data_IF_019811719470
#
_entry.id   IF_019811719470
#
_cell.length_a   1.000
_cell.length_b   1.000
_cell.length_c   1.000
_cell.angle_alpha   90.00
_cell.angle_beta   90.00
_cell.angle_gamma   90.00
#
_symmetry.space_group_name_H-M   'P 1'
#
loop_
_entity.id
_entity.type
_entity.pdbx_description
1 polymer ?
#
# COMPACT_ATOMS: atom_id res chain seq x y z
N UNK A 1 3.15 -4.73 -0.41
CA UNK A 1 2.16 -5.35 -0.69
C UNK A 1 1.66 -5.81 -2.05
N UNK A 2 0.59 -6.27 -2.97
CA UNK A 2 -0.02 -6.34 -3.71
C UNK A 2 -1.49 -7.11 -3.83
N UNK A 3 -2.69 -5.66 -3.43
CA UNK A 3 -3.64 -6.43 -3.05
C UNK A 3 -4.35 -6.48 -4.31
N UNK A 4 -5.07 -7.37 -4.99
CA UNK A 4 -6.02 -7.78 -6.39
C UNK A 4 -7.43 -7.66 -6.14
N UNK A 5 -8.10 -6.74 -6.28
CA UNK A 5 -9.52 -6.35 -6.28
C UNK A 5 -10.43 -6.39 -7.48
N UNK A 6 -11.09 -7.57 -7.76
CA UNK A 6 -11.73 -7.60 -8.97
C UNK A 6 -10.83 -8.01 -10.13
N UNK A 7 -10.86 -6.92 -11.23
CA UNK A 7 -9.79 -7.56 -12.10
C UNK A 7 -8.79 -5.98 -12.10
N UNK A 8 -8.86 -5.40 -11.05
CA UNK A 8 -7.80 -4.31 -10.69
C UNK A 8 -6.77 -4.95 -9.49
N UNK A 9 -5.49 -4.26 -9.84
CA UNK A 9 -4.55 -4.49 -8.79
C UNK A 9 -4.15 -3.29 -8.25
N UNK A 10 -3.66 -3.23 -6.68
CA UNK A 10 -3.21 -2.38 -5.84
C UNK A 10 -2.51 -2.66 -5.21
N UNK A 11 -0.90 -1.61 -5.28
CA UNK A 11 0.48 -1.48 -4.28
C UNK A 11 -0.09 -0.82 -3.23
N UNK A 12 0.58 -1.61 -1.85
CA UNK A 12 0.55 -1.11 -0.81
C UNK A 12 2.16 -0.34 -0.36
N UNK A 13 2.30 0.43 -0.54
CA UNK A 13 3.47 1.01 -0.21
C UNK A 13 3.81 1.57 1.25
N UNK A 14 4.67 1.40 1.89
CA UNK A 14 5.01 2.16 3.42
C UNK A 14 6.65 2.17 3.27
N UNK A 15 6.96 3.62 4.07
CA UNK A 15 7.54 4.42 4.21
C UNK A 15 8.86 3.60 5.12
N UNK A 16 10.18 3.22 4.73
CA UNK A 16 10.64 2.83 5.42
C UNK A 16 11.42 3.96 5.45
N UNK A 17 11.84 4.21 7.03
CA UNK A 17 12.65 5.57 7.06
C UNK A 17 14.14 4.49 7.22
N UNK A 18 14.97 4.56 6.08
CA UNK A 18 16.10 4.40 6.17
C UNK A 18 16.67 4.85 7.09
N UNK A 19 17.10 4.56 8.55
CA UNK A 19 17.55 5.15 9.63
C UNK A 19 19.12 5.38 9.58
N UNK A 20 20.03 5.81 7.86
CA UNK A 20 21.01 5.84 7.56
C UNK A 20 21.17 7.51 7.00
N UNK A 21 20.27 8.21 6.96
CA UNK A 21 20.54 8.94 6.27
C UNK A 21 20.37 10.67 7.31
N UNK A 22 21.27 10.73 7.71
CA UNK A 22 22.01 11.81 8.54
C UNK A 22 21.22 13.31 7.95
N UNK A 23 20.53 13.68 8.52
CA UNK A 23 18.97 14.64 8.25
C UNK A 23 18.15 14.86 9.03
N UNK A 24 18.78 15.69 10.90
CA UNK A 24 18.35 15.49 11.70
C UNK A 24 16.68 16.71 11.51
N UNK A 25 15.33 15.42 11.19
CA UNK A 25 14.36 15.87 11.26
C UNK A 25 13.55 15.17 12.64
N UNK A 26 13.81 16.19 13.37
CA UNK A 26 12.99 15.90 14.74
C UNK A 26 11.12 15.89 13.82
N UNK A 27 10.53 14.83 13.21
CA UNK A 27 8.78 14.60 13.35
C UNK A 27 8.06 13.81 13.07
N UNK A 28 7.69 13.01 13.71
CA UNK A 28 6.73 11.84 13.92
C UNK A 28 7.30 10.77 13.05
N UNK A 29 7.25 9.52 14.04
CA UNK A 29 7.98 8.31 13.48
C UNK A 29 6.33 7.96 12.81
N UNK A 30 5.83 8.69 12.03
CA UNK A 30 4.66 7.94 11.34
C UNK A 30 4.93 7.00 9.69
N UNK A 31 4.79 5.82 10.18
CA UNK A 31 5.58 5.16 8.92
C UNK A 31 3.49 4.88 7.81
N UNK A 32 4.19 5.94 7.00
CA UNK A 32 2.89 6.70 6.18
C UNK A 32 3.34 5.45 4.78
N UNK A 33 1.85 4.90 5.65
CA UNK A 33 1.14 4.19 4.58
C UNK A 33 0.29 4.33 2.96
N UNK A 34 1.18 3.98 2.02
CA UNK A 34 0.47 5.15 0.71
C UNK A 34 -0.29 3.90 -0.29
N UNK A 35 -1.46 4.12 -0.80
CA UNK A 35 -1.99 2.77 -1.85
C UNK A 35 -2.11 3.48 -3.37
N UNK A 36 -1.52 2.65 -3.93
CA UNK A 36 -1.89 3.34 -5.46
C UNK A 36 -2.15 2.18 -6.23
N UNK A 37 -3.13 2.38 -7.22
CA UNK A 37 -3.64 1.47 -8.32
C UNK A 37 -2.48 1.06 -9.52
N UNK A 38 -2.20 -0.23 -9.77
CA UNK A 38 -1.72 -0.40 -11.04
C UNK A 38 -2.47 -0.91 -12.14
N UNK A 39 -2.32 0.24 -13.07
CA UNK A 39 -2.84 0.10 -14.45
C UNK A 39 -1.78 -0.43 -15.40
N UNK A 40 -1.75 -0.79 -16.46
CA UNK A 40 -1.13 -1.05 -17.37
C UNK A 40 -1.31 -0.37 -18.94
N UNK A 41 -0.42 0.50 -19.23
CA UNK A 41 -0.12 1.46 -20.19
C UNK A 41 -0.15 0.80 -21.72
N UNK A 42 -0.41 1.90 -22.60
CA UNK A 42 -0.24 0.91 -24.17
C UNK A 42 1.15 0.59 -24.56
N UNK A 43 2.28 0.45 -23.70
CA UNK A 43 3.09 -0.36 -23.79
C UNK A 43 3.53 -1.38 -23.45
N UNK A 44 2.60 -1.55 -22.09
CA UNK A 44 2.12 -2.83 -21.26
C UNK A 44 3.22 -2.74 -20.22
N UNK A 45 3.53 -1.28 -19.58
CA UNK A 45 4.30 -0.98 -18.87
C UNK A 45 3.03 -0.41 -17.50
N UNK A 46 3.89 -0.85 -15.99
CA UNK A 46 2.91 -0.73 -14.88
C UNK A 46 2.66 0.80 -14.43
N UNK A 47 1.57 1.21 -14.32
CA UNK A 47 1.99 2.72 -13.74
C UNK A 47 0.59 2.83 -12.65
N UNK A 48 1.48 3.38 -11.57
CA UNK A 48 0.87 3.63 -10.41
C UNK A 48 0.48 4.83 -10.71
N UNK A 49 -1.13 4.85 -10.52
CA UNK A 49 -1.92 6.06 -10.12
C UNK A 49 -2.89 5.98 -8.79
N UNK A 50 -3.39 7.13 -8.72
CA UNK A 50 -4.00 7.36 -7.78
C UNK A 50 -5.85 6.81 -7.59
N UNK A 51 -5.66 5.71 -6.81
CA UNK A 51 -7.11 4.99 -6.32
C UNK A 51 -8.18 5.97 -6.32
N UNK A 52 -9.81 5.69 -6.79
CA UNK A 52 -10.58 6.05 -6.14
C UNK A 52 -10.74 6.30 -4.47
N UNK A 53 -12.01 6.93 -3.63
CA UNK A 53 -12.16 6.79 -2.42
C UNK A 53 -12.70 5.42 -2.52
N UNK A 54 -13.64 4.66 -3.02
CA UNK A 54 -14.23 3.93 -3.31
C UNK A 54 -13.21 2.30 -3.10
N UNK A 55 -12.31 2.70 -4.38
CA UNK A 55 -11.12 1.74 -4.57
C UNK A 55 -10.09 1.46 -2.99
N UNK A 56 -9.85 2.55 -2.94
CA UNK A 56 -8.97 2.66 -1.49
C UNK A 56 -9.90 2.36 -0.15
N UNK A 57 -10.88 2.40 0.17
CA UNK A 57 -11.90 1.77 1.63
C UNK A 57 -11.59 0.28 1.08
N UNK A 58 -12.09 0.03 -0.07
CA UNK A 58 -11.80 -1.54 -0.44
C UNK A 58 -10.23 -2.21 -0.81
N UNK A 59 -9.40 -1.03 -1.16
CA UNK A 59 -7.86 -1.73 -0.72
C UNK A 59 -7.55 -1.98 0.91
N UNK A 60 -8.38 -0.88 1.83
CA UNK A 60 -7.64 -0.83 3.07
C UNK A 60 -9.00 -2.12 3.88
N UNK A 61 -9.88 -2.23 3.45
CA UNK A 61 -10.32 -3.39 4.00
C UNK A 61 -9.99 -4.57 3.81
N UNK A 62 -9.99 -5.02 2.47
CA UNK A 62 -8.95 -6.50 2.43
C UNK A 62 -7.62 -6.00 3.07
N UNK A 63 -6.84 -5.46 2.94
CA UNK A 63 -5.21 -5.62 4.02
C UNK A 63 -5.58 -5.79 5.41
N UNK A 64 -7.02 -4.86 5.86
CA UNK A 64 -7.15 -5.09 7.73
C UNK A 64 -7.42 -6.76 7.61
N UNK A 65 -8.53 -7.64 6.70
CA UNK A 65 -8.91 -8.45 6.76
C UNK A 65 -7.76 -9.47 6.66
N UNK A 66 -6.71 -9.55 5.77
CA UNK A 66 -6.04 -10.49 6.02
C UNK A 66 -4.33 -10.24 6.83
N UNK A 67 -4.46 -8.45 7.62
CA UNK A 67 -3.58 -8.58 8.51
C UNK A 67 -4.54 -9.40 9.92
N UNK A 68 -5.44 -9.14 9.82
CA UNK A 68 -6.12 -9.87 11.29
C UNK A 68 -5.89 -11.53 10.93
N UNK A 69 -6.50 -11.94 9.90
CA UNK A 69 -6.40 -13.34 9.41
C UNK A 69 -4.67 -14.08 9.72
N UNK A 70 -3.59 -12.89 9.23
CA UNK A 70 -2.57 -13.45 9.59
C UNK A 70 -2.14 -13.30 11.13
N UNK A 71 -2.86 -12.22 12.11
CA UNK A 71 -2.56 -12.33 13.26
C UNK A 71 -3.15 -13.62 14.01
N UNK A 72 -4.09 -13.92 13.60
CA UNK A 72 -4.97 -15.05 14.19
C UNK A 72 -4.70 -16.19 13.73
N UNK A 73 -3.51 -16.11 12.90
CA UNK A 73 -3.13 -17.61 12.59
C UNK A 73 -1.90 -17.31 13.33
N UNK A 74 -1.44 -16.58 14.15
CA UNK A 74 -0.24 -16.55 15.32
C UNK A 74 -0.02 -16.67 16.23
N UNK A 75 -1.63 -16.99 17.09
CA UNK A 75 -1.76 -17.72 18.11
C UNK A 75 -1.51 -19.24 18.53
#
# INVERSE_FOLDING_TARGET
>A
MIIPIGEKRYAILVSIDDAECGCGCEAGHEEDVYIARIDVDESGEEVYVDPTDEEFEQVREAYEELMEEEEDEAE
#
